data_IF_664157320697
#
_entry.id   IF_664157320697
#
_cell.length_a   1.000
_cell.length_b   1.000
_cell.length_c   1.000
_cell.angle_alpha   90.00
_cell.angle_beta   90.00
_cell.angle_gamma   90.00
#
_symmetry.space_group_name_H-M   'P 1'
#
loop_
_entity.id
_entity.type
_entity.pdbx_description
1 polymer ?
#
# COMPACT_ATOMS: atom_id res chain seq x y z
N UNK A 1 19.06 30.27 -1.44
CA UNK A 1 17.50 30.47 -1.56
C UNK A 1 16.52 28.50 -1.83
N UNK A 2 15.84 28.05 -0.87
CA UNK A 2 15.11 26.91 -0.90
C UNK A 2 14.33 26.61 -2.01
N UNK A 3 14.45 26.05 -3.49
CA UNK A 3 13.61 25.81 -4.50
C UNK A 3 12.17 25.70 -3.53
N UNK A 4 11.24 26.15 -3.22
CA UNK A 4 10.14 26.22 -2.64
C UNK A 4 9.41 24.56 -3.58
N UNK A 5 9.26 23.58 -2.63
CA UNK A 5 9.42 22.52 -3.18
C UNK A 5 7.70 22.63 -3.43
N UNK A 6 7.61 22.41 -4.86
CA UNK A 6 5.94 22.27 -5.47
C UNK A 6 5.29 21.69 -4.93
N UNK A 7 3.63 22.33 -4.76
CA UNK A 7 2.65 21.59 -4.13
C UNK A 7 2.23 20.45 -4.91
N UNK A 8 2.66 19.37 -4.33
CA UNK A 8 2.05 18.24 -4.74
C UNK A 8 0.24 18.37 -4.66
N UNK A 9 -0.03 17.88 -6.35
CA UNK A 9 -1.40 17.60 -6.62
C UNK A 9 -1.91 16.56 -5.91
N UNK A 10 -3.15 16.10 -5.48
CA UNK A 10 -3.81 14.99 -5.54
C UNK A 10 -5.32 14.74 -5.86
N UNK A 11 -5.82 13.33 -5.83
CA UNK A 11 -6.94 13.43 -6.27
C UNK A 11 -8.09 14.17 -5.57
N UNK A 12 -8.92 14.97 -5.90
CA UNK A 12 -10.04 14.93 -5.27
C UNK A 12 -11.56 14.16 -5.12
N UNK A 13 -12.28 14.20 -4.16
CA UNK A 13 -13.43 13.81 -4.01
C UNK A 13 -13.47 12.56 -4.30
N UNK A 14 -12.75 11.55 -3.64
CA UNK A 14 -12.19 9.98 -3.61
C UNK A 14 -13.61 9.66 -3.39
N UNK A 15 -14.39 8.64 -4.14
CA UNK A 15 -15.08 7.51 -3.69
C UNK A 15 -14.54 6.03 -2.85
N UNK A 16 -14.71 6.82 -1.50
CA UNK A 16 -13.91 5.19 -0.79
C UNK A 16 -14.77 3.64 -0.85
N UNK A 17 -15.87 3.94 -1.54
CA UNK A 17 -16.91 2.37 -1.55
C UNK A 17 -16.34 2.37 -2.88
N UNK A 18 -16.04 2.90 -3.71
CA UNK A 18 -15.50 2.39 -4.93
C UNK A 18 -13.37 2.38 -4.95
N UNK A 19 -13.38 2.88 -3.56
CA UNK A 19 -11.73 2.39 -3.67
C UNK A 19 -11.43 1.35 -2.87
N UNK A 20 -12.21 0.67 -1.87
CA UNK A 20 -12.39 -0.57 -1.17
C UNK A 20 -11.97 -1.98 -1.85
N UNK A 21 -11.73 -2.68 -1.54
CA UNK A 21 -11.23 -4.00 -1.85
C UNK A 21 -9.88 -4.17 -2.20
N UNK A 22 -9.58 -5.33 -3.08
CA UNK A 22 -8.08 -5.79 -3.30
C UNK A 22 -7.50 -4.64 -4.59
N UNK A 23 -6.44 -4.07 -4.20
CA UNK A 23 -5.08 -3.40 -4.86
C UNK A 23 -4.09 -4.50 -5.10
N UNK A 24 -3.40 -4.62 -6.55
CA UNK A 24 -2.01 -5.15 -6.57
C UNK A 24 -0.98 -4.14 -6.75
N UNK A 25 -0.10 -4.36 -6.19
CA UNK A 25 1.17 -3.18 -5.89
C UNK A 25 2.00 -4.25 -7.59
N UNK A 26 1.78 -3.12 -8.08
CA UNK A 26 2.74 -3.10 -10.12
C UNK A 26 4.37 -3.12 -9.53
N UNK A 27 4.35 -1.43 -8.72
CA UNK A 27 5.71 -1.18 -9.16
C UNK A 27 5.82 -0.45 -7.32
N UNK A 28 6.62 -0.45 -6.89
CA UNK A 28 7.09 0.68 -5.85
C UNK A 28 8.55 1.33 -5.83
N UNK A 29 8.52 1.90 -5.13
CA UNK A 29 10.01 2.49 -4.55
C UNK A 29 9.89 1.56 -2.93
N UNK A 30 11.40 0.88 -2.60
CA UNK A 30 11.53 -0.28 -1.65
C UNK A 30 11.23 0.39 -0.46
N UNK A 31 10.48 0.29 0.29
CA UNK A 31 10.14 0.82 1.62
C UNK A 31 10.64 -0.26 2.62
N UNK A 32 10.93 0.30 3.78
CA UNK A 32 11.65 -0.02 5.01
C UNK A 32 10.44 -1.23 5.45
N UNK A 33 9.30 -1.30 5.03
CA UNK A 33 8.09 -1.99 5.57
C UNK A 33 8.17 -3.17 5.11
N UNK A 34 8.88 -3.50 3.26
CA UNK A 34 8.68 -4.68 2.83
C UNK A 34 9.64 -5.18 1.96
N UNK A 35 9.53 -6.52 2.70
CA UNK A 35 10.71 -8.08 2.09
C UNK A 35 11.24 -6.70 0.75
N UNK A 36 12.47 -7.03 0.45
CA UNK A 36 13.46 -6.67 -0.87
C UNK A 36 12.90 -7.30 -2.18
N UNK A 37 12.43 -9.05 -1.25
CA UNK A 37 12.56 -9.98 -2.33
C UNK A 37 10.55 -10.40 -2.32
N UNK A 38 10.09 -9.62 -2.27
CA UNK A 38 8.47 -9.96 -1.70
C UNK A 38 7.88 -9.62 -3.65
N UNK A 39 7.17 -10.55 -3.57
CA UNK A 39 6.40 -10.88 -4.80
C UNK A 39 4.75 -11.07 -4.36
N UNK A 40 3.74 -11.16 -5.45
CA UNK A 40 2.48 -10.65 -5.18
C UNK A 40 2.01 -9.92 -4.29
N UNK A 41 2.53 -8.56 -3.87
CA UNK A 41 2.46 -8.02 -2.89
C UNK A 41 1.03 -7.03 -3.33
N UNK A 42 0.23 -7.09 -2.18
CA UNK A 42 -1.15 -6.31 -2.38
C UNK A 42 -1.46 -5.55 -1.31
N UNK A 43 -2.84 -4.98 -1.29
CA UNK A 43 -3.22 -4.55 -0.48
C UNK A 43 -4.15 -4.91 -0.60
N UNK A 44 -5.70 -4.96 0.36
CA UNK A 44 -6.83 -4.70 0.66
C UNK A 44 -7.91 -4.18 1.76
N UNK A 45 -8.28 -3.57 1.04
CA UNK A 45 -9.30 -2.07 1.81
C UNK A 45 -10.32 -2.25 2.31
N UNK A 46 -11.20 -2.34 3.55
CA UNK A 46 -11.61 -2.57 4.03
C UNK A 46 -12.57 -1.61 4.49
N UNK A 47 -13.86 -0.53 4.53
CA UNK A 47 -14.70 0.04 5.04
C UNK A 47 -15.12 0.14 6.87
N UNK A 48 -14.31 0.67 7.64
CA UNK A 48 -15.28 0.12 9.15
C UNK A 48 -16.22 1.85 9.11
N UNK A 49 -17.13 1.02 10.39
CA UNK A 49 -18.65 1.71 10.51
C UNK A 49 -18.14 2.76 11.35
N UNK A 50 -16.87 3.23 11.54
CA UNK A 50 -16.71 4.76 12.39
C UNK A 50 -16.16 5.60 11.26
N UNK A 51 -16.00 4.54 9.28
CA UNK A 51 -15.57 5.94 8.73
C UNK A 51 -14.02 5.87 8.02
N UNK A 52 -13.04 4.62 8.71
CA UNK A 52 -11.70 4.93 8.86
C UNK A 52 -11.53 3.73 7.91
N UNK A 53 -10.38 3.19 7.68
CA UNK A 53 -10.22 1.60 6.66
C UNK A 53 -9.30 1.47 7.16
N UNK A 54 -9.85 0.16 7.04
CA UNK A 54 -9.19 -1.21 7.38
C UNK A 54 -8.02 -1.40 6.50
N UNK A 55 -6.76 -1.78 6.69
CA UNK A 55 -5.67 -2.08 5.59
C UNK A 55 -4.91 -3.44 6.23
N UNK A 56 -5.17 -4.40 4.77
CA UNK A 56 -4.25 -5.79 5.26
C UNK A 56 -3.27 -5.59 3.84
N UNK A 57 -1.91 -5.73 3.98
CA UNK A 57 -0.98 -5.78 3.40
C UNK A 57 -0.35 -6.52 3.03
N UNK A 58 -0.22 -7.65 1.88
CA UNK A 58 0.46 -8.76 1.76
C UNK A 58 1.63 -8.82 1.23
N UNK A 59 2.71 -9.84 1.30
CA UNK A 59 3.22 -10.37 0.66
C UNK A 59 4.29 -11.81 0.55
N UNK A 60 4.79 -12.02 -0.71
CA UNK A 60 5.22 -13.87 -0.36
C UNK A 60 7.05 -13.49 -0.65
N UNK A 61 7.59 -14.14 -0.11
CA UNK A 61 8.85 -14.38 -0.24
C UNK A 61 9.25 -15.56 0.33
N UNK A 62 10.30 -16.24 -0.60
CA UNK A 62 10.62 -17.97 0.14
C UNK A 62 9.50 -18.64 -0.47
N UNK A 63 8.45 -18.43 -1.18
CA UNK A 63 7.21 -19.48 -1.31
C UNK A 63 6.03 -18.82 0.26
N UNK A 64 6.71 -18.14 1.15
CA UNK A 64 6.11 -17.72 2.39
C UNK A 64 5.35 -16.25 1.88
N UNK A 65 3.84 -16.70 2.66
CA UNK A 65 2.94 -15.38 2.80
C UNK A 65 3.49 -14.89 4.72
N UNK A 66 3.95 -13.42 4.04
CA UNK A 66 4.01 -12.21 5.35
C UNK A 66 2.68 -11.44 5.29
N UNK A 67 2.53 -10.53 6.50
CA UNK A 67 1.07 -9.72 6.48
C UNK A 67 1.35 -8.64 7.34
N UNK A 68 0.79 -7.30 7.44
CA UNK A 68 0.62 -6.81 8.11
C UNK A 68 -0.99 -5.95 8.12
N UNK A 69 -1.55 -5.82 9.24
CA UNK A 69 -2.58 -5.18 9.26
C UNK A 69 -2.63 -3.64 9.90
N UNK A 70 -3.69 -2.56 9.43
CA UNK A 70 -3.32 -1.59 10.25
C UNK A 70 -4.84 -0.98 9.87
N UNK A 71 -5.01 0.86 9.84
CA UNK A 71 -6.07 1.23 9.74
C UNK A 71 -5.40 2.99 8.90
N UNK A 72 -6.42 3.02 8.01
CA UNK A 72 -6.00 4.61 7.39
C UNK A 72 -7.24 5.54 7.58
N UNK A 73 -6.96 6.91 8.04
CA UNK A 73 -7.95 7.87 8.04
C UNK A 73 -7.66 8.88 7.11
N UNK A 74 -8.33 9.69 6.69
CA UNK A 74 -8.61 11.22 6.28
C UNK A 74 -7.20 12.13 7.15
N UNK A 75 -6.33 12.66 6.94
CA UNK A 75 -5.06 13.73 7.20
C UNK A 75 -6.34 14.87 7.89
N UNK A 76 -6.95 15.54 6.74
CA UNK A 76 -8.37 16.61 6.98
C UNK A 76 -9.56 15.78 6.57
N UNK A 77 -10.20 15.77 7.56
CA UNK A 77 -11.76 15.45 7.65
C UNK A 77 -12.29 16.74 6.57
N UNK A 78 -12.25 17.82 7.02
CA UNK A 78 -12.77 18.89 6.50
C UNK A 78 -12.65 19.03 4.74
N UNK A 79 -11.42 18.46 3.90
CA UNK A 79 -11.40 18.88 2.59
C UNK A 79 -11.54 17.87 1.88
N UNK A 80 -12.15 17.46 0.84
CA UNK A 80 -12.02 16.96 -0.53
C UNK A 80 -10.90 16.17 -0.87
N UNK A 81 -9.78 16.17 -0.93
CA UNK A 81 -8.34 15.81 -0.86
C UNK A 81 -8.22 14.48 -0.41
N UNK A 82 -7.73 13.45 -1.11
CA UNK A 82 -7.24 12.37 -1.13
C UNK A 82 -5.96 11.76 -0.65
N UNK A 83 -5.97 12.91 0.52
CA UNK A 83 -4.46 12.79 1.68
C UNK A 83 -5.24 12.08 2.93
N UNK A 84 -4.36 11.12 2.96
CA UNK A 84 -4.55 10.11 4.05
C UNK A 84 -3.01 9.47 5.14
N UNK A 85 -3.88 9.16 6.41
CA UNK A 85 -2.80 8.54 7.52
C UNK A 85 -2.64 7.19 7.38
N UNK A 86 -1.53 6.44 7.33
CA UNK A 86 -2.15 5.09 7.55
C UNK A 86 -1.48 4.85 8.70
N UNK A 87 -1.40 3.88 9.50
CA UNK A 87 -0.80 3.60 10.68
C UNK A 87 -1.14 1.95 10.79
N UNK A 88 0.05 1.14 10.86
CA UNK A 88 -0.08 0.04 11.12
C UNK A 88 1.09 -0.64 12.56
N UNK A 89 -0.19 -1.82 12.75
CA UNK A 89 0.75 -2.12 14.11
C UNK A 89 1.71 -3.59 13.63
N UNK A 90 2.85 -2.92 14.40
CA UNK A 90 3.92 -3.68 14.41
C UNK A 90 4.56 -4.85 15.67
N UNK A 91 4.06 -5.98 15.51
CA UNK A 91 4.44 -7.27 16.88
C UNK A 91 5.94 -6.84 17.13
N UNK A 92 5.87 -6.38 18.32
CA UNK A 92 6.82 -5.93 19.23
C UNK A 92 7.88 -7.13 19.80
N UNK A 93 9.14 -7.09 19.76
CA UNK A 93 9.75 -7.60 20.99
C UNK A 93 9.56 -6.53 22.51
N UNK A 94 8.55 -5.79 22.52
CA UNK A 94 8.25 -4.47 23.56
C UNK A 94 8.41 -3.39 22.68
N UNK A 95 7.24 -2.26 23.35
CA UNK A 95 6.09 -1.93 23.61
C UNK A 95 5.19 -1.60 21.60
N UNK A 96 4.30 -1.87 21.72
CA UNK A 96 3.32 -1.53 20.01
C UNK A 96 3.43 -0.44 19.55
N UNK A 97 5.23 0.11 19.54
CA UNK A 97 5.21 1.68 18.84
C UNK A 97 4.59 1.30 17.32
N UNK A 98 3.16 2.04 17.35
CA UNK A 98 2.69 2.63 15.46
C UNK A 98 3.38 3.48 14.70
N UNK A 99 3.49 2.44 13.55
CA UNK A 99 4.05 3.30 12.53
C UNK A 99 3.14 4.18 11.94
N UNK A 100 3.10 5.45 11.74
CA UNK A 100 2.16 6.32 11.11
C UNK A 100 2.70 6.56 9.64
N UNK A 101 2.43 6.20 8.57
CA UNK A 101 3.06 7.00 7.46
C UNK A 101 1.51 7.47 6.45
N UNK A 102 2.43 8.94 5.73
CA UNK A 102 1.40 9.14 4.76
C UNK A 102 1.07 8.68 3.37
N UNK A 103 -0.53 8.41 3.44
CA UNK A 103 -0.57 7.98 1.59
C UNK A 103 -1.81 8.73 1.00
N UNK A 104 -1.06 9.20 -0.18
CA UNK A 104 -1.38 10.43 -0.94
C UNK A 104 -2.01 9.81 -2.59
N UNK A 105 -2.89 9.68 -3.08
CA UNK A 105 -3.80 9.17 -4.10
C UNK A 105 -3.39 10.47 -4.62
N UNK A 106 -1.81 10.40 -6.04
CA UNK A 106 -1.94 11.53 -6.76
C UNK A 106 -2.44 11.28 -7.97
N UNK A 107 -3.13 10.23 -8.34
CA UNK A 107 -3.55 10.20 -9.53
C UNK A 107 -4.57 8.74 -9.27
N UNK A 108 -5.87 8.75 -10.12
CA UNK A 108 -6.46 7.75 -9.91
C UNK A 108 -7.52 7.18 -11.14
N UNK A 109 -7.40 6.60 -11.93
CA UNK A 109 -8.22 6.22 -13.20
C UNK A 109 -9.91 6.30 -12.88
N UNK A 110 -11.14 6.64 -13.90
CA UNK A 110 -12.37 7.31 -13.40
C UNK A 110 -12.95 5.87 -13.31
N UNK A 111 -12.79 4.80 -13.88
CA UNK A 111 -12.88 3.42 -13.71
C UNK A 111 -11.94 2.60 -12.03
N UNK A 112 -11.47 3.10 -11.35
CA UNK A 112 -11.25 2.89 -10.33
C UNK A 112 -10.52 1.51 -10.57
N UNK A 113 -9.61 1.57 -11.50
CA UNK A 113 -8.43 0.21 -12.38
C UNK A 113 -6.97 0.41 -11.74
N UNK A 114 -6.79 1.70 -11.60
CA UNK A 114 -4.85 1.75 -11.49
C UNK A 114 -5.26 3.26 -10.58
N UNK A 115 -4.17 3.18 -9.94
CA UNK A 115 -3.66 4.29 -9.00
C UNK A 115 -2.13 4.67 -8.92
N UNK A 116 -2.25 5.93 -9.00
CA UNK A 116 -0.43 6.17 -8.13
C UNK A 116 -0.76 7.13 -7.18
N UNK A 117 -0.02 5.87 -5.95
CA UNK A 117 -0.09 7.23 -4.63
C UNK A 117 1.46 6.98 -4.39
N UNK A 118 1.87 8.44 -3.26
CA UNK A 118 2.61 8.31 -2.89
C UNK A 118 2.29 9.24 -1.65
N UNK A 119 3.82 10.22 -1.38
CA UNK A 119 3.85 10.71 0.15
C UNK A 119 4.87 12.22 -0.16
N UNK A 120 4.56 13.33 0.90
CA UNK A 120 4.74 14.60 0.36
C UNK A 120 6.48 14.55 0.14
N UNK A 121 7.29 13.76 1.09
CA UNK A 121 8.73 14.06 0.92
C UNK A 121 9.27 13.27 -0.90
N UNK A 122 8.26 12.52 -1.47
CA UNK A 122 8.73 11.63 -2.32
C UNK A 122 9.66 10.59 -2.29
N UNK A 123 9.82 10.21 -1.45
CA UNK A 123 10.76 8.82 -1.06
C UNK A 123 9.74 7.60 -1.59
N UNK A 124 8.61 7.92 -1.04
CA UNK A 124 7.97 6.43 -1.15
C UNK A 124 6.87 6.82 -2.41
N UNK A 125 6.59 5.69 -3.24
CA UNK A 125 5.75 5.56 -4.60
C UNK A 125 5.25 4.17 -4.90
N UNK A 126 4.02 4.13 -5.09
CA UNK A 126 3.16 2.61 -5.34
C UNK A 126 2.50 3.42 -6.85
N UNK A 127 2.24 2.21 -7.57
CA UNK A 127 1.67 1.93 -8.32
C UNK A 127 0.55 0.67 -8.35
N UNK A 128 -0.12 0.67 -8.13
CA UNK A 128 -1.41 -0.19 -7.80
C UNK A 128 -2.30 -0.29 -8.92
N UNK A 129 -3.14 -1.54 -8.89
CA UNK A 129 -3.99 -2.00 -10.29
C UNK A 129 -5.07 -2.83 -9.44
N UNK A 130 -6.24 -2.90 -9.84
CA UNK A 130 -7.28 -4.04 -9.68
C UNK A 130 -6.57 -5.65 -9.99
N UNK A 131 -5.64 -5.65 -11.44
CA UNK A 131 -5.24 -6.67 -11.57
C UNK A 131 -3.87 -7.06 -11.76
N UNK A 132 -3.58 -8.36 -11.79
CA UNK A 132 -2.16 -8.16 -11.46
C UNK A 132 -1.12 -8.09 -12.54
N UNK A 133 -1.75 -7.47 -13.56
CA UNK A 133 -0.64 -6.32 -15.00
C UNK A 133 -1.79 -5.57 -15.18
N UNK A 134 -0.77 -4.11 -16.08
CA UNK A 134 -1.12 -3.49 -16.79
C UNK A 134 -0.74 -2.99 -17.93
N UNK A 135 -1.32 -2.50 -18.92
CA UNK A 135 -0.61 -2.27 -20.27
C UNK A 135 0.62 -1.29 -19.99
N UNK A 136 1.45 -1.39 -20.84
CA UNK A 136 3.10 -0.93 -20.51
C UNK A 136 2.35 0.94 -20.90
N UNK A 137 1.62 0.97 -21.78
CA UNK A 137 0.98 2.37 -22.10
C UNK A 137 0.88 3.22 -20.76
N UNK A 138 -0.29 2.78 -20.50
CA UNK A 138 -0.62 3.14 -18.69
C UNK A 138 0.21 2.80 -17.55
N UNK A 139 1.34 2.32 -17.88
CA UNK A 139 2.45 2.48 -17.01
C UNK A 139 3.46 3.56 -17.26
N UNK A 140 3.72 3.63 -18.07
CA UNK A 140 4.33 4.76 -18.71
C UNK A 140 3.46 5.88 -18.59
N UNK A 141 2.11 5.92 -18.77
CA UNK A 141 1.62 7.33 -17.97
C UNK A 141 1.87 7.62 -16.73
N UNK A 142 1.24 6.25 -16.05
CA UNK A 142 1.89 6.76 -14.52
C UNK A 142 3.14 7.25 -13.58
N UNK A 143 4.37 6.44 -14.82
CA UNK A 143 5.70 7.21 -14.68
C UNK A 143 6.02 8.43 -14.38
N UNK A 144 5.61 9.06 -16.23
CA UNK A 144 5.51 10.33 -16.06
C UNK A 144 4.66 11.27 -15.53
N UNK A 145 3.55 10.84 -14.81
CA UNK A 145 2.64 11.82 -13.54
C UNK A 145 3.25 11.86 -12.81
N UNK A 146 4.32 10.77 -12.36
CA UNK A 146 5.18 10.93 -10.76
C UNK A 146 6.28 12.05 -11.19
N UNK A 147 6.93 11.58 -12.16
CA UNK A 147 8.15 12.29 -12.16
C UNK A 147 7.24 14.09 -12.79
N UNK A 148 6.58 14.47 -13.14
CA UNK A 148 6.02 15.45 -13.10
C UNK A 148 5.56 16.01 -11.34
N UNK A 149 5.16 15.22 -10.73
CA UNK A 149 5.21 15.48 -9.01
C UNK A 149 6.83 15.43 -8.56
N UNK A 150 7.77 14.98 -8.91
CA UNK A 150 9.06 15.10 -8.86
C UNK A 150 9.71 14.31 -7.89
N UNK A 151 8.99 13.04 -8.30
CA UNK A 151 9.56 11.62 -7.86
C UNK A 151 11.02 11.48 -8.54
N UNK A 152 12.11 10.13 -8.11
CA UNK A 152 13.02 10.28 -8.97
C UNK A 152 12.62 8.48 -9.08
N UNK A 153 11.50 8.13 -10.87
CA UNK A 153 11.38 7.07 -10.58
C UNK A 153 12.27 5.94 -11.24
N UNK A 154 13.78 6.94 -11.39
CA UNK A 154 14.41 4.96 -11.57
C UNK A 154 14.50 4.21 -10.15
N UNK A 155 14.28 4.75 -9.22
CA UNK A 155 14.18 3.93 -7.93
C UNK A 155 12.81 2.99 -7.91
N UNK A 156 12.20 3.56 -8.93
CA UNK A 156 10.95 2.39 -8.68
C UNK A 156 10.79 0.58 -9.46
N UNK A 157 10.74 -0.29 -8.79
CA UNK A 157 11.23 -1.55 -9.02
C UNK A 157 9.66 -1.98 -9.47
N UNK A 158 9.35 -2.82 -10.29
CA UNK A 158 8.30 -3.73 -10.60
C UNK A 158 8.29 -4.92 -9.98
N UNK A 159 6.80 -4.83 -9.32
CA UNK A 159 6.93 -6.14 -8.04
C UNK A 159 6.37 -7.52 -8.96
N UNK A 160 6.92 -8.66 -8.65
CA UNK A 160 6.81 -9.75 -9.96
C UNK A 160 5.33 -10.39 -9.14
N UNK A 161 4.16 -10.33 -10.00
CA UNK A 161 2.48 -10.80 -10.08
C UNK A 161 2.72 -11.97 -10.98
N UNK A 162 1.89 -13.12 -10.27
CA UNK A 162 1.35 -14.47 -10.40
C UNK A 162 -0.11 -13.96 -11.14
N UNK A 163 -0.75 -14.44 -12.33
CA UNK A 163 -1.74 -15.07 -12.77
C UNK A 163 -1.89 -16.33 -12.98
N UNK A 164 -3.10 -17.18 -12.50
CA UNK A 164 -3.70 -15.96 -11.45
C UNK A 164 -2.80 -16.03 -10.06
N UNK A 165 -3.09 -14.89 -9.36
CA UNK A 165 -2.25 -14.85 -8.24
C UNK A 165 -2.87 -15.18 -7.16
N UNK A 166 -1.94 -15.58 -6.23
CA UNK A 166 -1.40 -16.90 -5.52
C UNK A 166 -3.04 -16.37 -4.23
N UNK A 167 -3.63 -17.54 -3.54
CA UNK A 167 -5.23 -17.52 -2.96
C UNK A 167 -4.08 -16.93 -1.48
N UNK A 168 -4.91 -16.07 -0.56
CA UNK A 168 -4.38 -16.12 0.33
C UNK A 168 -5.56 -17.52 1.09
N UNK A 169 -5.40 -18.30 1.76
CA UNK A 169 -6.11 -19.00 2.39
C UNK A 169 -7.33 -18.40 3.18
N UNK A 170 -8.79 -18.63 2.60
CA UNK A 170 -9.68 -18.09 3.55
C UNK A 170 -10.30 -18.16 4.38
N UNK A 171 -8.79 -18.35 5.40
CA UNK A 171 -9.33 -18.10 6.88
C UNK A 171 -9.18 -16.44 6.73
N UNK A 172 -10.31 -15.35 6.52
CA UNK A 172 -10.37 -14.16 7.21
C UNK A 172 -10.12 -14.66 8.75
N UNK A 173 -9.56 -13.85 9.77
CA UNK A 173 -9.08 -13.72 10.91
C UNK A 173 -10.49 -14.70 12.00
N UNK A 174 -11.28 -15.42 11.75
CA UNK A 174 -11.82 -16.24 12.58
C UNK A 174 -11.06 -17.12 13.48
N UNK A 175 -9.66 -17.61 13.69
CA UNK A 175 -9.35 -18.04 14.86
C UNK A 175 -8.53 -17.12 15.71
N UNK A 176 -9.44 -16.76 16.54
CA UNK A 176 -8.56 -16.23 17.98
C UNK A 176 -7.97 -17.25 18.43
N UNK A 177 -6.77 -17.51 17.69
CA UNK A 177 -5.86 -18.48 18.39
C UNK A 177 -4.32 -18.07 17.77
N UNK A 178 -3.51 -17.30 18.27
CA UNK A 178 -2.64 -17.64 19.56
C UNK A 178 -1.23 -17.98 18.62
N UNK A 179 0.08 -17.11 18.58
CA UNK A 179 0.94 -17.29 18.67
C UNK A 179 1.97 -18.47 18.05
N UNK A 180 1.75 -18.84 17.29
CA UNK A 180 2.22 -20.23 16.40
C UNK A 180 4.17 -19.87 16.65
N UNK A 181 4.65 -18.80 16.70
CA UNK A 181 6.16 -18.97 16.48
C UNK A 181 6.75 -19.15 17.70
N UNK A 182 6.40 -19.33 18.84
CA UNK A 182 6.99 -19.44 20.27
C UNK A 182 7.51 -21.34 20.63
N UNK A 183 7.49 -21.57 19.00
CA UNK A 183 8.32 -23.49 19.58
C UNK A 183 9.39 -23.52 18.39
N UNK A 184 10.22 -22.67 18.97
CA UNK A 184 11.81 -22.83 18.12
C UNK A 184 12.79 -22.29 18.91
N UNK A 185 12.21 -22.22 20.03
CA UNK A 185 13.66 -21.80 21.32
C UNK A 185 14.02 -22.61 22.30
N UNK A 186 13.38 -23.54 22.14
CA UNK A 186 13.72 -25.14 22.87
C UNK A 186 13.88 -26.46 22.00
N UNK A 187 14.70 -26.87 21.78
CA UNK A 187 14.58 -28.46 21.62
C UNK A 187 14.97 -28.74 19.96
N UNK A 188 15.97 -29.53 19.77
CA UNK A 188 17.56 -30.06 20.40
C UNK A 188 18.44 -28.81 19.94
#
# INVERSE_FOLDING_TARGET
MGKGSKEMTVVHGLDLNRYIGRWYEIASVPSFFQPRDGVNTRATYALNADGTVHVLNETWSGGKRDYIEGSAYKANPNNDEAKFKVKFYVPPFFPIIPVTGNYWVLFLDPDYTYALIGEPSRTNLWILSRTTHIDDEIYNQLLEKAKEEGYDVSKLHKTPQADPPPESDEASPTDKKGFWWIKSLFGK
#
